data_IF_383522806819
#
_entry.id   IF_383522806819
#
_cell.length_a   1.000
_cell.length_b   1.000
_cell.length_c   1.000
_cell.angle_alpha   90.00
_cell.angle_beta   90.00
_cell.angle_gamma   90.00
#
_symmetry.space_group_name_H-M   'P 1'
#
loop_
_entity.id
_entity.type
_entity.pdbx_description
1 polymer ?
#
# COMPACT_ATOMS: atom_id res chain seq x y z
N UNK A 1 16.31 -20.29 6.90
CA UNK A 1 16.01 -19.56 6.12
C UNK A 1 14.89 -19.59 5.45
N UNK A 2 13.80 -19.09 6.04
CA UNK A 2 12.48 -18.97 5.20
C UNK A 2 12.30 -17.80 4.66
N UNK A 3 12.43 -17.72 3.25
CA UNK A 3 11.94 -16.20 2.91
C UNK A 3 10.19 -15.80 3.20
N UNK A 4 9.79 -15.59 3.46
CA UNK A 4 8.70 -15.01 3.80
C UNK A 4 8.31 -13.60 2.94
N UNK A 5 7.96 -14.09 1.80
CA UNK A 5 8.02 -13.04 0.90
C UNK A 5 6.46 -12.52 1.35
N UNK A 6 6.40 -10.88 2.17
CA UNK A 6 5.19 -10.32 2.56
C UNK A 6 4.86 -10.11 1.25
N UNK A 7 3.97 -10.69 0.81
CA UNK A 7 3.12 -10.16 -0.52
C UNK A 7 2.15 -9.00 -0.01
N UNK A 8 2.38 -7.65 -0.21
CA UNK A 8 2.10 -6.67 -0.16
C UNK A 8 0.47 -6.95 -0.06
N UNK A 9 -0.37 -6.79 0.62
CA UNK A 9 -1.86 -6.61 0.04
C UNK A 9 -2.04 -5.51 -0.93
N UNK A 10 -2.14 -5.81 -1.52
CA UNK A 10 -2.96 -4.64 -2.54
C UNK A 10 -4.06 -4.02 -1.45
N UNK A 11 -3.98 -2.35 -1.88
CA UNK A 11 -5.21 -1.53 -1.40
C UNK A 11 -6.43 -1.71 -2.33
N UNK A 12 -7.27 -1.39 -1.35
CA UNK A 12 -8.29 -1.42 -1.60
C UNK A 12 -9.29 0.01 -1.26
N UNK A 13 -10.60 0.20 -1.98
CA UNK A 13 -11.58 1.14 -1.16
C UNK A 13 -12.88 0.72 -1.98
N UNK A 14 -13.89 1.15 -0.95
CA UNK A 14 -15.55 0.98 -0.47
C UNK A 14 -15.83 2.16 -0.74
N UNK A 15 -16.52 2.61 -2.29
CA UNK A 15 -16.95 3.92 -3.00
C UNK A 15 -18.98 3.57 -2.36
N UNK A 16 -19.00 4.32 -1.40
CA UNK A 16 -20.46 4.64 -0.99
C UNK A 16 -21.55 5.43 -1.90
N UNK A 17 -22.22 5.46 -2.94
CA UNK A 17 -23.04 5.89 -3.86
C UNK A 17 -24.36 6.31 -3.24
N UNK A 18 -24.30 7.70 -3.07
CA UNK A 18 -25.99 8.23 -2.59
C UNK A 18 -26.74 8.12 -3.12
N UNK A 19 -28.26 8.11 -2.66
CA UNK A 19 -29.31 8.23 -3.58
C UNK A 19 -29.54 9.47 -4.37
N UNK A 20 -29.71 10.51 -3.55
CA UNK A 20 -29.87 12.24 -4.12
C UNK A 20 -28.24 12.92 -4.27
N UNK A 21 -28.21 13.14 -5.42
CA UNK A 21 -26.86 14.10 -5.75
C UNK A 21 -25.91 14.54 -4.76
N UNK A 22 -25.53 13.48 -3.91
CA UNK A 22 -24.38 13.94 -2.71
C UNK A 22 -23.14 13.69 -3.24
N UNK A 23 -22.18 14.02 -2.94
CA UNK A 23 -20.63 13.25 -2.98
C UNK A 23 -20.91 12.06 -2.27
N UNK A 24 -20.37 10.70 -3.15
CA UNK A 24 -19.70 9.58 -2.93
C UNK A 24 -19.10 9.39 -1.80
N UNK A 25 -18.78 8.65 -0.76
CA UNK A 25 -18.20 9.06 -0.08
C UNK A 25 -17.15 7.47 -0.24
N UNK A 26 -15.55 7.90 -0.23
CA UNK A 26 -14.56 6.39 -0.44
C UNK A 26 -13.87 5.92 0.97
N UNK A 27 -14.41 4.90 1.17
CA UNK A 27 -13.38 4.32 2.43
C UNK A 27 -11.98 3.30 2.50
N UNK A 28 -11.49 3.62 3.23
CA UNK A 28 -10.02 2.60 2.83
C UNK A 28 -10.29 1.25 2.86
N UNK A 29 -9.77 0.27 2.14
CA UNK A 29 -10.10 -1.42 2.55
C UNK A 29 -9.20 -1.93 2.07
N UNK A 30 -9.06 -3.28 2.57
CA UNK A 30 -7.34 -4.16 2.19
C UNK A 30 -8.43 -5.75 1.75
N UNK A 31 -8.18 -5.71 -0.08
CA UNK A 31 -8.74 -6.79 -0.25
C UNK A 31 -8.33 -8.37 0.70
N UNK A 32 -9.17 -9.46 0.56
CA UNK A 32 -8.38 -10.41 1.14
C UNK A 32 -7.19 -11.43 -0.11
N UNK A 33 -6.67 -11.94 0.87
CA UNK A 33 -5.29 -12.46 -0.25
C UNK A 33 -5.93 -14.09 -0.49
N UNK A 34 -7.20 -14.10 -0.33
CA UNK A 34 -7.55 -15.36 -0.79
C UNK A 34 -9.21 -15.22 -1.80
N UNK A 35 -9.66 -16.17 -2.54
CA UNK A 35 -10.90 -16.00 -3.50
C UNK A 35 -10.33 -15.18 -4.37
N UNK A 36 -10.74 -15.00 -5.50
CA UNK A 36 -10.60 -13.72 -6.65
C UNK A 36 -10.54 -12.73 -6.45
N UNK A 37 -9.57 -12.01 -7.21
CA UNK A 37 -9.21 -10.17 -6.82
C UNK A 37 -10.71 -9.81 -7.36
N UNK A 38 -10.52 -8.20 -7.05
CA UNK A 38 -11.90 -7.39 -7.74
C UNK A 38 -11.67 -7.12 -8.70
N UNK A 39 -12.65 -6.66 -9.52
CA UNK A 39 -12.85 -6.62 -11.37
C UNK A 39 -12.12 -5.67 -11.54
N UNK A 40 -11.44 -4.79 -12.49
CA UNK A 40 -11.15 -3.87 -13.05
C UNK A 40 -12.03 -2.23 -13.00
N UNK A 41 -13.19 -2.55 -13.24
CA UNK A 41 -14.09 -1.69 -13.46
C UNK A 41 -15.06 -1.52 -12.24
N UNK A 42 -14.43 -2.16 -11.01
CA UNK A 42 -14.82 -2.45 -9.66
C UNK A 42 -16.04 -3.31 -9.86
N UNK A 43 -16.42 -3.67 -8.65
CA UNK A 43 -18.08 -4.82 -8.19
C UNK A 43 -18.97 -3.63 -7.76
N UNK A 44 -19.98 -3.04 -8.35
CA UNK A 44 -21.30 -3.14 -7.51
C UNK A 44 -22.29 -3.50 -7.28
N UNK A 45 -22.51 -3.36 -5.74
CA UNK A 45 -23.93 -3.72 -4.89
C UNK A 45 -24.73 -2.98 -4.44
N UNK A 46 -25.72 -3.99 -3.90
CA UNK A 46 -26.56 -3.01 -2.64
C UNK A 46 -25.84 -3.85 -1.31
N UNK A 47 -26.00 -2.82 -0.16
CA UNK A 47 -25.21 -3.77 0.71
C UNK A 47 -26.24 -4.07 1.47
N UNK A 48 -25.87 -5.35 2.37
CA UNK A 48 -26.96 -5.94 3.20
C UNK A 48 -26.03 -6.39 4.69
N UNK A 49 -26.75 -6.10 5.34
CA UNK A 49 -25.70 -6.92 6.97
C UNK A 49 -26.10 -8.17 7.46
N UNK A 50 -25.40 -9.14 7.65
CA UNK A 50 -25.49 -10.47 7.85
C UNK A 50 -26.05 -10.47 8.98
N UNK A 51 -26.63 -11.40 8.83
CA UNK A 51 -27.84 -12.56 10.00
C UNK A 51 -27.25 -14.00 10.16
N UNK A 52 -26.39 -13.98 10.92
CA UNK A 52 -25.96 -13.68 12.08
C UNK A 52 -25.14 -12.84 11.85
N UNK A 53 -24.74 -11.48 12.45
CA UNK A 53 -23.66 -10.48 12.08
C UNK A 53 -22.26 -11.11 12.10
N UNK A 54 -21.78 -12.02 12.87
CA UNK A 54 -20.61 -12.55 12.98
C UNK A 54 -20.20 -13.28 11.77
N UNK A 55 -21.76 -14.42 10.77
CA UNK A 55 -21.49 -14.94 9.71
C UNK A 55 -20.71 -16.59 10.24
N UNK A 56 -20.68 -16.73 11.58
CA UNK A 56 -19.97 -17.56 11.76
C UNK A 56 -20.62 -19.45 11.97
N UNK A 57 -22.04 -18.58 11.76
CA UNK A 57 -22.89 -20.01 11.42
C UNK A 57 -23.57 -19.27 9.75
N UNK A 58 -24.14 -20.42 8.67
CA UNK A 58 -25.12 -20.03 8.07
C UNK A 58 -25.86 -18.80 7.97
N UNK A 59 -25.77 -17.87 7.10
CA UNK A 59 -26.69 -16.51 7.15
C UNK A 59 -27.66 -16.45 6.40
N UNK A 60 -28.50 -15.73 6.46
CA UNK A 60 -29.65 -15.43 5.32
C UNK A 60 -29.14 -14.85 3.83
N UNK A 61 -29.70 -15.29 2.85
CA UNK A 61 -29.71 -15.15 1.58
C UNK A 61 -29.70 -13.71 1.49
N UNK A 62 -29.42 -12.93 0.06
CA UNK A 62 -29.71 -11.40 -0.44
C UNK A 62 -31.35 -11.62 -0.73
N UNK A 63 -31.98 -10.54 -0.27
CA UNK A 63 -33.44 -10.74 -0.56
C UNK A 63 -34.19 -10.65 -1.94
N UNK A 64 -33.62 -10.60 -3.13
CA UNK A 64 -33.32 -10.80 -4.67
C UNK A 64 -31.95 -12.08 -4.94
N UNK A 65 -32.23 -12.76 -6.07
CA UNK A 65 -31.18 -13.64 -6.59
C UNK A 65 -30.71 -12.36 -7.41
N UNK A 66 -31.44 -12.18 -8.19
CA UNK A 66 -31.01 -11.04 -9.46
C UNK A 66 -30.67 -10.01 -9.54
N UNK A 67 -29.80 -9.62 -8.22
CA UNK A 67 -29.23 -8.83 -7.88
C UNK A 67 -28.08 -9.01 -7.64
N UNK A 68 -27.07 -7.81 -7.97
CA UNK A 68 -25.48 -7.99 -7.32
C UNK A 68 -25.67 -7.41 -5.65
N UNK A 69 -25.44 -8.06 -4.57
CA UNK A 69 -25.87 -8.25 -2.93
C UNK A 69 -24.00 -8.07 -2.36
N UNK A 70 -23.69 -7.38 -2.24
CA UNK A 70 -22.77 -7.36 -1.07
C UNK A 70 -23.13 -7.05 0.38
N UNK A 71 -22.59 -8.37 0.74
CA UNK A 71 -22.63 -8.79 2.26
C UNK A 71 -21.74 -7.85 3.61
N UNK A 72 -22.17 -7.34 4.52
CA UNK A 72 -21.57 -6.50 5.39
C UNK A 72 -21.21 -8.01 6.76
N UNK A 73 -20.15 -8.23 7.31
CA UNK A 73 -19.93 -9.22 8.01
C UNK A 73 -19.39 -8.50 9.43
N UNK A 74 -19.40 -8.74 10.65
CA UNK A 74 -18.58 -8.38 11.86
C UNK A 74 -17.51 -9.24 11.72
N UNK A 75 -16.30 -8.72 12.37
CA UNK A 75 -15.06 -9.27 12.62
C UNK A 75 -15.14 -9.75 13.87
N UNK A 76 -14.29 -10.93 14.29
CA UNK A 76 -14.63 -11.68 15.89
C UNK A 76 -15.22 -12.91 15.81
N UNK A 77 -14.54 -14.08 16.86
CA UNK A 77 -15.40 -15.48 17.12
C UNK A 77 -15.33 -16.37 16.07
N UNK A 78 -14.70 -16.18 14.55
CA UNK A 78 -14.44 -17.48 13.70
C UNK A 78 -13.55 -16.68 12.79
N UNK A 79 -12.85 -17.31 11.78
CA UNK A 79 -11.77 -16.87 10.50
C UNK A 79 -12.25 -15.90 9.46
N UNK A 80 -11.69 -15.35 9.01
CA UNK A 80 -11.95 -14.76 7.61
C UNK A 80 -12.74 -15.67 6.34
N UNK A 81 -11.89 -16.93 6.06
CA UNK A 81 -12.55 -17.84 5.01
C UNK A 81 -13.55 -18.34 6.03
N UNK A 82 -14.16 -18.66 7.07
CA UNK A 82 -15.07 -19.11 7.08
C UNK A 82 -16.03 -18.15 7.01
N UNK A 83 -15.97 -16.75 7.29
CA UNK A 83 -17.08 -15.94 7.53
C UNK A 83 -17.70 -15.83 6.18
N UNK A 84 -16.61 -15.82 5.18
CA UNK A 84 -16.50 -15.65 3.73
C UNK A 84 -16.99 -16.98 2.50
N UNK A 85 -16.97 -17.36 3.33
CA UNK A 85 -17.42 -18.92 2.57
C UNK A 85 -19.24 -19.13 2.86
N UNK A 86 -19.48 -18.43 4.10
CA UNK A 86 -20.63 -18.52 4.56
C UNK A 86 -21.60 -17.72 3.85
N UNK A 87 -21.11 -16.81 3.72
CA UNK A 87 -21.31 -15.57 2.33
C UNK A 87 -21.63 -16.26 1.32
N UNK A 88 -20.77 -16.76 0.59
CA UNK A 88 -20.37 -17.65 -0.94
C UNK A 88 -21.96 -18.64 -0.31
N UNK A 89 -22.19 -19.33 0.39
CA UNK A 89 -23.00 -20.46 0.61
C UNK A 89 -24.24 -19.59 0.38
N UNK A 90 -24.57 -18.35 0.83
CA UNK A 90 -26.13 -17.48 1.11
C UNK A 90 -26.15 -17.04 -0.31
N UNK A 91 -25.43 -17.04 -1.52
CA UNK A 91 -25.54 -16.67 -2.40
C UNK A 91 -24.91 -14.91 -2.90
N UNK A 92 -24.16 -14.18 -1.99
CA UNK A 92 -23.75 -13.25 -1.89
C UNK A 92 -22.63 -12.72 -3.09
N UNK A 93 -22.46 -11.71 -3.34
CA UNK A 93 -21.51 -11.51 -4.64
C UNK A 93 -20.12 -11.08 -4.54
N UNK A 94 -19.91 -10.57 -3.13
CA UNK A 94 -19.07 -10.35 -2.15
C UNK A 94 -19.04 -9.87 -1.04
N UNK A 95 -18.46 -9.67 0.23
CA UNK A 95 -18.22 -9.84 0.91
C UNK A 95 -17.51 -8.44 2.07
N UNK A 96 -17.54 -7.50 2.84
CA UNK A 96 -17.07 -6.75 3.52
C UNK A 96 -17.03 -7.06 4.65
N UNK A 97 -15.78 -7.15 5.08
CA UNK A 97 -15.25 -7.51 6.88
C UNK A 97 -15.32 -6.57 7.47
N UNK A 98 -15.35 -5.72 8.48
CA UNK A 98 -15.17 -4.78 9.12
C UNK A 98 -14.84 -5.18 10.64
N UNK A 99 -13.88 -4.40 11.02
CA UNK A 99 -13.65 -3.92 12.53
C UNK A 99 -14.03 -4.49 13.59
N UNK A 100 -14.17 -4.44 14.60
CA UNK A 100 -15.04 -4.08 15.80
C UNK A 100 -14.28 -2.89 16.53
N UNK A 101 -14.60 -1.74 16.72
CA UNK A 101 -14.36 -0.56 17.90
C UNK A 101 -12.36 -0.88 17.61
N UNK A 102 -12.39 -0.74 16.42
CA UNK A 102 -10.87 0.42 15.98
C UNK A 102 -10.85 -0.01 14.35
N UNK A 103 -9.93 1.42 14.09
CA UNK A 103 -9.60 1.76 13.35
C UNK A 103 -8.34 1.21 12.46
N UNK A 104 -7.93 0.18 12.89
CA UNK A 104 -6.51 -0.92 12.51
C UNK A 104 -7.06 -1.46 11.17
N UNK A 105 -6.67 -1.70 10.04
CA UNK A 105 -6.78 -2.24 8.68
C UNK A 105 -5.91 -3.65 9.49
N UNK A 106 -6.85 -5.11 8.94
CA UNK A 106 -5.72 -6.29 8.80
C UNK A 106 -5.67 -7.01 7.56
N UNK A 107 -4.70 -8.05 7.00
CA UNK A 107 -4.70 -8.71 6.08
C UNK A 107 -5.47 -9.71 6.24
N UNK A 108 -6.50 -10.07 5.24
CA UNK A 108 -7.14 -11.23 5.65
C UNK A 108 -6.07 -12.61 5.04
N UNK A 109 -5.88 -13.35 5.16
CA UNK A 109 -4.72 -15.07 5.00
C UNK A 109 -5.38 -16.20 4.87
N UNK A 110 -5.24 -16.73 4.48
CA UNK A 110 -6.39 -18.45 4.39
C UNK A 110 -5.13 -18.95 5.88
N UNK A 111 -6.34 -19.96 6.24
CA UNK A 111 -5.63 -20.47 7.03
C UNK A 111 -4.79 -22.01 6.38
N UNK A 112 -3.99 -22.52 6.42
CA UNK A 112 -3.34 -23.67 5.78
C UNK A 112 -4.25 -25.09 5.56
N UNK A 113 -5.02 -25.15 6.77
CA UNK A 113 -6.01 -26.44 6.73
C UNK A 113 -7.12 -26.26 6.20
N UNK A 114 -7.59 -25.01 5.97
CA UNK A 114 -8.92 -24.89 5.39
C UNK A 114 -8.79 -25.22 4.06
N UNK A 115 -9.43 -26.52 3.72
CA UNK A 115 -10.04 -26.80 1.96
C UNK A 115 -10.78 -26.15 1.54
N UNK A 116 -11.46 -24.94 1.38
CA UNK A 116 -12.68 -24.57 0.97
C UNK A 116 -12.50 -23.34 -0.22
N UNK A 117 -12.70 -23.75 -0.98
CA UNK A 117 -12.95 -23.17 -2.48
C UNK A 117 -13.72 -22.19 -1.97
N UNK A 118 -12.55 -20.49 -1.75
CA UNK A 118 -13.42 -19.37 -2.29
C UNK A 118 -13.82 -18.85 -3.42
N UNK A 119 -14.99 -18.78 -4.31
CA UNK A 119 -15.16 -17.52 -5.70
C UNK A 119 -15.65 -16.53 -5.71
N UNK A 120 -15.53 -15.63 -4.20
CA UNK A 120 -16.64 -14.26 -4.20
C UNK A 120 -15.50 -13.60 -3.61
N UNK A 121 -15.07 -12.12 -3.91
CA UNK A 121 -14.00 -11.44 -3.53
C UNK A 121 -14.40 -11.14 -2.27
N UNK A 122 -13.34 -10.82 -1.28
CA UNK A 122 -13.87 -10.23 0.00
C UNK A 122 -12.94 -8.55 0.52
N UNK A 123 -13.19 -7.63 1.23
CA UNK A 123 -12.13 -6.67 1.76
C UNK A 123 -12.72 -6.69 2.67
N UNK A 124 -11.41 -6.56 3.83
CA UNK A 124 -11.36 -5.60 5.22
C UNK A 124 -11.91 -4.11 4.69
N UNK A 125 -12.13 -3.56 5.87
CA UNK A 125 -12.31 -1.89 6.35
C UNK A 125 -12.61 -1.69 7.55
N UNK A 126 -12.49 -0.33 8.40
CA UNK A 126 -12.13 0.00 9.53
C UNK A 126 -14.18 -0.33 10.21
N UNK A 127 -14.03 -0.11 11.52
CA UNK A 127 -15.40 0.57 12.26
C UNK A 127 -16.10 1.56 12.11
N UNK A 128 -15.30 2.96 11.61
CA UNK A 128 -15.94 4.02 11.43
C UNK A 128 -16.64 3.72 10.16
N UNK A 129 -15.98 2.98 8.99
CA UNK A 129 -16.41 2.98 7.47
C UNK A 129 -17.53 2.44 7.77
N UNK A 130 -17.50 1.13 8.46
CA UNK A 130 -18.58 0.48 8.96
C UNK A 130 -19.74 1.16 9.53
N UNK A 131 -19.65 1.88 10.27
CA UNK A 131 -20.75 3.05 11.10
C UNK A 131 -21.48 3.59 9.94
N UNK A 132 -20.65 4.40 9.05
CA UNK A 132 -21.11 5.59 8.23
C UNK A 132 -21.83 4.59 7.19
N UNK A 133 -21.51 3.40 6.51
CA UNK A 133 -21.97 2.57 5.78
C UNK A 133 -23.78 1.77 6.80
N UNK A 134 -23.51 1.58 7.36
CA UNK A 134 -25.01 1.49 8.16
C UNK A 134 -25.92 2.50 8.49
N UNK A 135 -25.19 3.43 8.86
CA UNK A 135 -26.08 4.48 8.85
C UNK A 135 -27.06 5.52 7.70
N UNK A 136 -26.21 5.10 6.44
CA UNK A 136 -26.53 5.21 5.06
C UNK A 136 -27.50 4.62 4.74
N UNK A 137 -27.36 2.89 4.88
CA UNK A 137 -27.83 2.27 4.45
C UNK A 137 -29.75 2.59 5.24
N UNK A 138 -29.88 2.47 6.52
CA UNK A 138 -30.94 2.21 7.77
C UNK A 138 -31.60 3.66 7.20
N UNK A 139 -30.80 4.59 6.86
CA UNK A 139 -31.74 5.96 6.38
C UNK A 139 -32.13 5.79 5.05
N UNK A 140 -31.98 4.84 4.23
CA UNK A 140 -32.36 4.96 2.56
C UNK A 140 -31.89 5.52 1.75
N UNK A 141 -30.65 6.33 2.81
CA UNK A 141 -29.91 7.52 1.63
C UNK A 141 -28.52 6.36 0.72
N UNK A 142 -28.22 5.28 1.03
CA UNK A 142 -27.39 4.45 0.26
C UNK A 142 -28.36 3.84 -1.00
N UNK A 143 -27.91 3.76 -2.13
CA UNK A 143 -27.96 3.57 -3.64
C UNK A 143 -27.05 2.23 -4.04
N UNK A 144 -26.04 1.94 -3.57
CA UNK A 144 -25.12 1.06 -3.79
C UNK A 144 -23.66 1.33 -3.52
N UNK A 145 -22.77 0.28 -2.89
CA UNK A 145 -21.49 0.33 -2.77
C UNK A 145 -21.14 -0.14 -3.82
N UNK A 146 -19.62 0.71 -3.61
CA UNK A 146 -18.85 -0.26 -5.10
C UNK A 146 -17.44 -0.81 -4.38
N UNK A 147 -17.16 -1.54 -4.66
CA UNK A 147 -16.05 -2.16 -4.08
C UNK A 147 -14.31 -1.82 -5.59
N UNK A 148 -13.85 -1.22 -5.33
CA UNK A 148 -12.71 -0.62 -5.87
C UNK A 148 -11.14 -1.39 -5.72
N UNK A 149 -10.44 -2.27 -6.45
CA UNK A 149 -9.23 -2.40 -6.17
C UNK A 149 -7.96 -0.95 -6.22
N UNK A 150 -7.41 -1.18 -6.06
CA UNK A 150 -6.24 0.74 -5.68
C UNK A 150 -5.21 -0.11 -6.83
N UNK A 151 -5.96 0.59 -8.44
CA UNK A 151 -4.99 0.34 -9.84
C UNK A 151 -3.59 1.57 -9.78
N UNK A 152 -2.88 0.72 -9.72
CA UNK A 152 -1.71 1.37 -10.21
C UNK A 152 -1.65 1.13 -11.90
N UNK A 153 -1.97 2.80 -12.32
CA UNK A 153 -1.86 2.51 -13.70
C UNK A 153 -1.14 2.08 -14.46
N UNK A 154 -1.37 1.16 -15.32
CA UNK A 154 -0.47 1.05 -16.76
C UNK A 154 -1.16 0.00 -17.41
N UNK A 155 -2.71 0.71 -17.92
CA UNK A 155 -3.18 0.01 -19.07
C UNK A 155 -3.50 1.07 -20.41
N UNK A 156 -2.73 1.06 -21.36
CA UNK A 156 -2.69 1.82 -22.25
C UNK A 156 -3.85 1.39 -23.28
N UNK A 157 -5.07 1.87 -22.92
CA UNK A 157 -5.99 1.35 -24.10
C UNK A 157 -5.88 1.69 -25.65
N UNK A 158 -5.32 0.87 -26.22
CA UNK A 158 -6.00 1.10 -28.00
C UNK A 158 -7.02 0.95 -27.98
N UNK A 159 -7.88 2.05 -28.36
CA UNK A 159 -9.24 1.88 -28.79
C UNK A 159 -9.32 1.15 -30.55
N UNK A 160 -9.35 -0.39 -30.41
CA UNK A 160 -10.15 -0.77 -31.87
C UNK A 160 -11.57 -0.64 -31.65
N UNK A 161 -12.08 -0.01 -32.43
CA UNK A 161 -13.50 -0.40 -32.82
C UNK A 161 -13.15 -1.58 -34.18
N UNK A 162 -14.29 -2.21 -33.97
CA UNK A 162 -15.00 -3.50 -34.91
C UNK A 162 -14.23 -4.09 -35.58
N UNK A 163 -14.45 -5.57 -35.32
CA UNK A 163 -15.02 -6.67 -35.75
C UNK A 163 -15.22 -7.35 -35.08
N UNK A 164 -16.37 -8.35 -34.61
CA UNK A 164 -16.54 -9.50 -34.17
C UNK A 164 -15.34 -10.98 -34.94
N UNK A 165 -14.99 -11.88 -34.18
CA UNK A 165 -15.24 -13.66 -34.57
C UNK A 165 -15.22 -14.01 -33.78
N UNK A 166 -15.61 -14.99 -33.53
CA UNK A 166 -16.09 -16.50 -32.62
C UNK A 166 -15.18 -17.47 -33.22
N UNK A 167 -14.95 -17.88 -32.14
CA UNK A 167 -14.25 -19.73 -31.68
C UNK A 167 -12.52 -20.24 -32.26
N UNK A 168 -11.91 -21.22 -31.57
CA UNK A 168 -11.63 -22.29 -31.38
C UNK A 168 -10.12 -22.66 -31.74
N UNK A 169 -9.48 -22.85 -30.60
CA UNK A 169 -7.86 -23.17 -30.46
C UNK A 169 -6.76 -23.05 -30.89
N UNK A 170 -5.87 -23.60 -30.27
CA UNK A 170 -4.57 -22.55 -29.83
C UNK A 170 -3.30 -23.14 -31.03
N UNK A 171 -2.50 -21.97 -31.08
CA UNK A 171 -1.08 -21.90 -31.29
C UNK A 171 -0.60 -22.22 -32.85
N UNK A 172 0.43 -21.49 -32.58
CA UNK A 172 1.64 -21.25 -33.97
C UNK A 172 1.50 -20.56 -34.83
N UNK A 173 2.45 -18.93 -34.38
CA UNK A 173 2.50 -18.51 -35.92
C UNK A 173 4.05 -18.09 -35.75
N UNK A 174 4.64 -19.10 -36.43
CA UNK A 174 6.11 -18.85 -37.09
C UNK A 174 6.42 -17.59 -37.51
N UNK A 175 7.14 -16.52 -37.07
CA UNK A 175 7.81 -14.83 -37.25
C UNK A 175 8.78 -15.55 -38.97
N UNK A 176 8.22 -15.87 -40.05
CA UNK A 176 9.35 -15.90 -40.65
C UNK A 176 9.99 -14.49 -41.30
N UNK A 177 11.44 -14.57 -40.86
CA UNK A 177 12.38 -13.48 -41.40
C UNK A 177 13.63 -14.07 -42.25
N UNK A 178 13.69 -13.87 -43.54
CA UNK A 178 14.52 -13.87 -44.32
C UNK A 178 15.94 -13.41 -44.45
N UNK A 179 16.70 -14.64 -44.34
CA UNK A 179 18.18 -15.23 -44.01
C UNK A 179 18.99 -13.59 -44.70
N UNK A 180 20.35 -14.15 -44.14
CA UNK A 180 21.05 -15.45 -44.20
C UNK A 180 21.96 -15.73 -42.89
N UNK A 181 22.01 -16.87 -42.52
CA UNK A 181 23.27 -17.33 -41.24
C UNK A 181 24.55 -16.24 -41.15
N UNK A 182 24.86 -16.24 -40.21
CA UNK A 182 26.27 -16.07 -39.46
C UNK A 182 26.02 -16.04 -38.15
N UNK A 183 26.77 -17.38 -37.88
CA UNK A 183 27.18 -17.99 -36.36
C UNK A 183 28.01 -16.32 -35.64
N UNK A 184 27.32 -15.47 -35.23
CA UNK A 184 28.00 -13.85 -33.93
C UNK A 184 27.10 -14.28 -32.63
N UNK A 185 27.33 -14.44 -31.70
CA UNK A 185 26.71 -14.87 -30.09
C UNK A 185 26.25 -13.15 -30.55
N UNK A 186 24.71 -12.41 -30.65
CA UNK A 186 24.20 -12.10 -29.86
C UNK A 186 24.32 -11.45 -28.36
N UNK A 187 24.78 -12.28 -27.39
CA UNK A 187 25.37 -12.30 -26.15
C UNK A 187 26.65 -11.47 -26.07
N UNK A 188 27.79 -11.56 -26.87
CA UNK A 188 28.38 -10.70 -27.13
C UNK A 188 29.00 -9.33 -27.27
N UNK A 189 27.90 -8.66 -28.25
CA UNK A 189 27.72 -7.33 -28.76
C UNK A 189 26.87 -7.11 -27.42
N UNK A 190 25.80 -7.36 -26.86
CA UNK A 190 24.98 -6.83 -25.47
C UNK A 190 25.88 -6.77 -24.57
N UNK A 191 27.40 -8.05 -24.27
CA UNK A 191 27.75 -7.57 -23.23
C UNK A 191 28.76 -6.00 -23.39
N UNK A 192 29.47 -6.21 -24.70
CA UNK A 192 30.45 -5.31 -24.90
C UNK A 192 29.50 -3.74 -24.80
N UNK A 193 28.14 -3.97 -25.30
CA UNK A 193 27.82 -2.17 -25.02
C UNK A 193 26.71 -2.05 -23.37
N UNK A 194 26.73 -3.20 -23.02
CA UNK A 194 26.18 -2.79 -21.43
C UNK A 194 27.16 -2.36 -20.71
N UNK A 195 28.16 -3.21 -20.52
CA UNK A 195 29.05 -2.83 -18.96
C UNK A 195 29.45 -1.46 -19.41
N UNK A 196 30.16 -0.89 -20.53
CA UNK A 196 30.58 0.47 -20.46
C UNK A 196 29.38 1.25 -20.15
N UNK A 197 28.31 1.10 -20.90
CA UNK A 197 27.44 1.90 -20.16
C UNK A 197 26.70 1.77 -18.76
N UNK A 198 27.06 1.08 -18.36
CA UNK A 198 26.59 0.83 -17.21
C UNK A 198 27.76 0.97 -16.28
N UNK A 199 28.71 1.17 -16.25
CA UNK A 199 30.21 1.88 -15.86
C UNK A 199 29.84 3.12 -15.76
N UNK A 200 30.21 3.90 -16.73
CA UNK A 200 30.00 5.08 -17.46
C UNK A 200 28.72 6.23 -16.49
N UNK A 201 27.46 5.22 -16.63
CA UNK A 201 26.44 6.10 -15.31
C UNK A 201 26.70 5.73 -13.95
N UNK A 202 27.47 4.58 -13.75
CA UNK A 202 28.08 4.51 -12.35
C UNK A 202 28.66 5.70 -11.85
N UNK A 203 29.85 6.19 -12.81
CA UNK A 203 30.65 6.78 -12.38
C UNK A 203 30.29 8.49 -12.16
N UNK A 204 29.18 8.50 -13.14
CA UNK A 204 28.32 9.54 -13.47
C UNK A 204 27.65 9.88 -12.05
N UNK A 205 27.13 8.63 -11.45
CA UNK A 205 26.07 9.00 -10.21
C UNK A 205 27.44 9.13 -9.31
N UNK A 206 28.50 8.32 -9.36
CA UNK A 206 29.55 8.80 -8.02
C UNK A 206 29.83 9.63 -8.39
N UNK A 207 30.68 10.54 -8.96
CA UNK A 207 31.02 12.08 -9.63
C UNK A 207 29.76 12.99 -9.05
N UNK A 208 28.45 12.44 -9.15
CA UNK A 208 27.77 13.20 -8.21
C UNK A 208 27.34 13.04 -6.88
N UNK A 209 27.08 12.28 -6.76
CA UNK A 209 27.49 11.96 -5.04
C UNK A 209 28.62 12.48 -4.18
N UNK A 210 29.93 12.30 -4.59
CA UNK A 210 31.46 13.10 -4.25
C UNK A 210 31.15 14.68 -4.18
N UNK A 211 30.51 14.95 -5.88
CA UNK A 211 30.05 16.38 -5.95
C UNK A 211 29.13 16.92 -4.49
N UNK A 212 28.62 16.18 -4.15
CA UNK A 212 27.23 16.26 -3.15
C UNK A 212 27.94 16.59 -1.67
N UNK A 213 28.88 15.08 -0.92
CA UNK A 213 30.01 14.97 -0.17
C UNK A 213 30.66 16.18 -0.07
N UNK A 214 31.04 17.04 -1.63
CA UNK A 214 31.86 17.93 -1.21
C UNK A 214 31.29 19.42 -1.33
N UNK A 215 30.14 19.74 -1.51
CA UNK A 215 29.69 20.72 -1.45
C UNK A 215 28.95 20.56 -0.10
N UNK A 216 28.99 19.71 0.64
CA UNK A 216 28.35 19.77 1.70
C UNK A 216 29.36 19.68 2.55
N UNK A 217 30.78 19.73 2.60
CA UNK A 217 32.23 19.49 3.24
C UNK A 217 32.15 21.11 3.20
N UNK A 218 32.34 21.84 2.35
CA UNK A 218 32.29 23.54 1.57
C UNK A 218 31.25 24.00 2.53
N UNK A 219 30.22 23.28 2.91
CA UNK A 219 29.71 24.29 3.70
C UNK A 219 29.83 24.15 4.99
N UNK A 220 30.33 23.31 5.52
CA UNK A 220 31.44 22.85 6.95
C UNK A 220 32.17 24.05 7.27
N UNK A 221 33.07 24.11 6.60
CA UNK A 221 33.97 25.37 6.64
C UNK A 221 33.54 26.80 7.24
N UNK A 222 32.43 27.04 6.82
CA UNK A 222 31.79 28.14 7.02
C UNK A 222 31.43 28.35 8.44
N UNK A 223 31.54 27.62 8.84
CA UNK A 223 30.84 27.61 10.85
C UNK A 223 31.75 27.69 11.56
N UNK A 224 32.82 27.40 11.37
CA UNK A 224 34.36 27.47 12.55
C UNK A 224 34.79 28.81 12.62
N UNK A 225 34.07 29.80 12.85
CA UNK A 225 34.88 31.05 13.32
C UNK A 225 33.46 31.22 14.05
N UNK A 226 32.89 30.91 15.00
CA UNK A 226 31.47 31.42 15.61
C UNK A 226 31.45 30.57 16.79
N UNK A 227 32.17 31.48 18.14
CA UNK A 227 32.38 31.70 19.45
C UNK A 227 32.10 30.10 20.54
N UNK A 228 33.57 29.92 21.36
CA UNK A 228 33.70 28.96 22.55
C UNK A 228 32.66 29.73 23.30
N UNK A 229 31.62 28.54 24.03
CA UNK A 229 30.98 29.04 24.90
C UNK A 229 30.29 27.49 25.43
N UNK A 230 30.62 27.52 26.96
CA UNK A 230 30.17 26.17 27.70
C UNK A 230 29.40 25.14 27.48
N UNK A 231 29.98 23.83 28.02
CA UNK A 231 29.81 22.47 27.68
C UNK A 231 28.95 22.16 28.99
N UNK A 232 27.52 21.83 28.20
CA UNK A 232 26.58 21.16 28.83
C UNK A 232 26.35 19.42 28.41
N UNK A 233 26.73 18.52 28.58
CA UNK A 233 27.23 17.57 28.83
C UNK A 233 25.60 16.78 29.35
N UNK A 234 24.70 16.26 28.15
CA UNK A 234 23.55 15.51 28.87
C UNK A 234 23.71 14.31 27.99
N UNK A 235 24.16 13.44 29.62
CA UNK A 235 24.04 11.83 29.03
C UNK A 235 23.07 11.17 29.25
N UNK A 236 22.83 10.96 28.06
CA UNK A 236 21.48 9.75 28.14
C UNK A 236 22.05 8.39 28.30
N UNK A 237 21.41 7.29 29.05
CA UNK A 237 21.60 6.48 29.52
C UNK A 237 21.13 5.36 28.43
N UNK A 238 21.27 5.01 27.55
CA UNK A 238 21.11 3.80 26.83
C UNK A 238 20.21 3.61 26.15
N UNK A 239 20.27 3.17 24.59
CA UNK A 239 21.13 2.25 24.05
C UNK A 239 21.23 1.47 22.35
N UNK A 240 20.17 2.30 21.30
CA UNK A 240 20.03 1.60 20.29
C UNK A 240 20.38 2.51 18.83
N UNK A 241 20.52 4.08 19.12
CA UNK A 241 20.68 4.82 17.63
C UNK A 241 21.58 6.04 17.96
N UNK A 242 23.02 5.34 18.04
CA UNK A 242 24.11 6.29 17.36
C UNK A 242 24.52 7.14 16.53
N UNK A 243 23.78 6.64 15.60
CA UNK A 243 24.01 7.54 13.96
C UNK A 243 22.37 7.64 13.71
N UNK A 244 22.54 8.68 12.53
CA UNK A 244 20.99 9.61 12.00
C UNK A 244 20.89 8.34 10.92
N UNK A 245 19.76 8.07 10.60
CA UNK A 245 19.55 6.83 9.45
C UNK A 245 19.15 7.68 8.49
N UNK A 246 19.42 8.55 8.20
CA UNK A 246 19.61 9.87 6.89
C UNK A 246 20.48 10.00 6.03
N UNK A 247 21.81 10.21 7.19
CA UNK A 247 23.00 10.37 6.37
C UNK A 247 23.99 9.29 7.05
N UNK A 248 23.62 8.39 7.96
CA UNK A 248 24.51 7.23 8.36
C UNK A 248 25.64 7.68 9.27
N UNK A 249 25.72 9.07 9.57
CA UNK A 249 26.82 9.43 10.69
C UNK A 249 26.26 9.14 11.95
N UNK A 250 27.31 8.93 12.77
CA UNK A 250 27.32 9.20 13.93
C UNK A 250 27.06 10.50 14.82
N UNK A 251 26.32 10.26 15.63
CA UNK A 251 26.10 12.02 16.73
C UNK A 251 27.48 12.17 16.98
N UNK A 252 28.05 13.48 16.87
CA UNK A 252 28.61 14.17 17.50
C UNK A 252 28.21 14.75 18.70
N UNK A 253 29.17 15.10 19.59
CA UNK A 253 28.77 16.50 20.75
C UNK A 253 28.72 17.77 19.55
N UNK A 254 27.62 18.59 19.93
CA UNK A 254 27.14 19.94 19.12
C UNK A 254 26.65 19.55 17.82
N UNK A 255 26.20 18.25 17.49
CA UNK A 255 25.23 18.26 16.51
C UNK A 255 23.83 18.57 16.69
N UNK A 256 22.78 19.23 15.78
CA UNK A 256 21.68 19.84 16.07
C UNK A 256 20.48 18.72 15.82
N UNK A 257 20.02 17.78 17.09
CA UNK A 257 19.37 17.04 16.88
C UNK A 257 17.84 17.35 17.21
N UNK A 258 16.72 16.87 15.55
CA UNK A 258 15.39 16.82 16.44
C UNK A 258 14.90 15.47 16.68
N UNK A 259 14.12 15.24 17.85
CA UNK A 259 13.27 14.09 17.86
C UNK A 259 11.95 14.12 17.69
N UNK A 260 11.49 13.17 17.45
CA UNK A 260 9.98 13.49 16.67
C UNK A 260 9.09 12.64 17.66
N UNK A 261 7.66 13.26 17.70
CA UNK A 261 6.59 12.58 18.23
C UNK A 261 6.63 11.08 18.52
N UNK A 262 7.73 10.34 17.66
CA UNK A 262 7.49 8.80 17.60
C UNK A 262 9.02 8.42 18.55
N UNK A 263 9.52 9.33 19.56
CA UNK A 263 10.38 9.41 19.89
C UNK A 263 12.21 8.87 18.81
N UNK A 264 12.07 9.56 17.87
CA UNK A 264 13.08 8.69 16.92
C UNK A 264 13.57 10.24 16.88
N UNK A 265 15.26 10.28 16.56
CA UNK A 265 16.24 11.44 16.68
C UNK A 265 16.69 11.50 14.92
N UNK A 266 16.97 12.86 14.65
CA UNK A 266 17.99 12.78 13.47
C UNK A 266 18.31 14.53 13.80
N UNK A 267 19.67 14.63 12.78
CA UNK A 267 19.97 16.15 12.55
C UNK A 267 18.89 16.71 12.12
N UNK A 268 18.93 17.91 12.69
CA UNK A 268 17.62 18.86 12.29
C UNK A 268 17.89 18.98 10.21
N UNK A 269 18.93 19.29 10.32
CA UNK A 269 19.39 19.64 8.74
C UNK A 269 18.48 18.37 8.03
N UNK A 270 18.56 17.13 8.44
CA UNK A 270 18.13 16.04 7.69
C UNK A 270 17.07 15.41 7.80
N UNK A 271 16.42 15.70 8.74
CA UNK A 271 15.02 15.68 9.00
C UNK A 271 14.02 16.50 8.53
N UNK A 272 14.54 17.99 8.31
CA UNK A 272 13.96 19.40 7.60
C UNK A 272 13.72 18.72 6.59
N UNK A 273 15.11 18.84 5.35
CA UNK A 273 15.10 18.45 4.26
C UNK A 273 13.99 17.17 3.57
N UNK A 274 13.98 15.85 4.92
CA UNK A 274 13.18 15.13 4.58
C UNK A 274 11.56 15.39 4.27
N UNK A 275 11.18 16.35 5.25
CA UNK A 275 9.70 17.00 5.08
C UNK A 275 9.82 18.00 4.26
N UNK A 276 10.52 19.04 3.88
CA UNK A 276 10.29 19.05 2.68
C UNK A 276 10.15 18.72 0.97
N UNK A 277 11.26 17.25 1.09
CA UNK A 277 11.29 16.18 -0.18
C UNK A 277 9.84 15.74 -0.21
N UNK A 278 9.25 15.08 1.42
CA UNK A 278 8.07 14.20 1.07
C UNK A 278 6.28 15.70 1.66
N UNK A 279 6.67 16.73 0.82
CA UNK A 279 5.44 17.51 1.22
C UNK A 279 3.89 16.78 1.51
N UNK A 280 3.81 16.18 0.66
CA UNK A 280 2.38 15.17 1.15
C UNK A 280 2.31 14.18 2.76
N UNK A 281 2.99 14.26 2.96
CA UNK A 281 3.12 13.83 4.77
C UNK A 281 4.39 13.90 5.55
N UNK A 282 4.29 14.83 6.76
CA UNK A 282 5.63 14.80 7.75
C UNK A 282 5.43 13.21 8.91
N UNK A 283 6.51 12.34 8.12
CA UNK A 283 6.62 10.93 8.54
C UNK A 283 7.78 10.58 8.34
N UNK A 284 7.91 9.56 9.74
CA UNK A 284 9.29 9.45 10.25
C UNK A 284 9.81 8.63 9.36
N UNK A 285 11.03 8.74 9.15
CA UNK A 285 12.08 7.76 8.32
C UNK A 285 12.11 5.98 8.53
N UNK A 286 12.15 6.32 10.39
CA UNK A 286 12.27 4.96 10.81
C UNK A 286 11.02 4.06 10.97
N UNK A 287 9.73 4.72 11.02
CA UNK A 287 8.68 3.76 11.93
C UNK A 287 7.42 4.33 11.16
N UNK A 288 7.56 5.06 9.58
CA UNK A 288 6.33 5.43 9.03
C UNK A 288 5.31 6.05 9.47
N UNK A 289 5.65 6.13 10.81
CA UNK A 289 4.12 7.44 11.44
C UNK A 289 4.19 8.52 11.11
N UNK A 290 3.12 9.36 11.31
CA UNK A 290 2.75 10.81 10.91
C UNK A 290 3.27 11.33 12.37
N UNK A 291 4.03 11.88 12.12
CA UNK A 291 4.89 12.89 13.18
C UNK A 291 4.41 14.43 13.32
N UNK A 292 4.10 14.79 14.11
CA UNK A 292 4.22 16.57 14.53
C UNK A 292 5.71 16.76 15.38
N UNK A 293 6.32 17.53 14.89
CA UNK A 293 7.63 18.57 15.43
C UNK A 293 7.52 18.88 16.96
N UNK A 294 7.98 17.99 18.01
CA UNK A 294 7.88 18.75 19.22
C UNK A 294 8.82 19.89 19.38
N UNK A 295 8.50 21.30 19.42
CA UNK A 295 9.40 22.07 19.45
C UNK A 295 9.28 22.14 20.79
N UNK A 296 10.69 22.15 21.34
CA UNK A 296 11.46 22.49 22.88
C UNK A 296 10.65 21.61 23.99
N UNK A 297 11.43 20.62 24.14
CA UNK A 297 12.00 20.93 25.94
C UNK A 297 12.86 22.07 26.15
N UNK A 298 11.80 22.88 26.86
CA UNK A 298 13.18 23.57 27.89
C UNK A 298 12.92 22.98 29.29
N UNK A 299 14.24 23.67 29.89
CA UNK A 299 14.97 22.80 31.24
C UNK A 299 15.26 21.45 31.00
#
# INVERSE_FOLDING_TARGET
>A
MFLVLQVQAGRAFIRAVHSHNSPSLDFRALPALFGPLLPTEGLTGSLVEASPANACHPIEGPPNASSTFIVLIRRYNCSFTTKVLHAQQAGFHAAIIYNVDSQTLVSMVREPDTMHHIRIPAVFTTDVASRILKRLHGAGKLSSVVLMPEYFHFTWKVASGTTQISSSHPCRCHIQLPGPCSQLSLLHTFWFFCIPVSALIAALLIEKYLLRCHRWKVGRSFRLQGNRGELLTFSFPSSRYQECAICLEKYVERDSLKVLSCSHAFHSKCIDLWHITQARSKTCPLCMQRVMVVTRLQA
#
